data_IF_966020070755
#
_entry.id   IF_966020070755
#
_cell.length_a   1.000
_cell.length_b   1.000
_cell.length_c   1.000
_cell.angle_alpha   90.00
_cell.angle_beta   90.00
_cell.angle_gamma   90.00
#
_symmetry.space_group_name_H-M   'P 1'
#
loop_
_entity.id
_entity.type
_entity.pdbx_description
1 polymer ?
#
# COMPACT_ATOMS: atom_id res chain seq x y z
N UNK A 1 13.29 7.33 -0.39
CA UNK A 1 11.33 7.73 -0.29
C UNK A 1 11.48 6.86 -1.96
N UNK A 2 9.85 6.33 -1.93
CA UNK A 2 9.53 6.05 -3.24
C UNK A 2 8.52 6.81 -3.38
N UNK A 3 8.04 7.39 -4.92
CA UNK A 3 6.90 8.09 -5.48
C UNK A 3 6.43 7.53 -6.70
N UNK A 4 5.42 7.72 -6.59
CA UNK A 4 4.79 6.55 -7.40
C UNK A 4 3.22 7.35 -8.13
N UNK A 5 2.30 7.01 -8.61
CA UNK A 5 1.50 7.31 -9.01
C UNK A 5 0.77 6.05 -9.36
N UNK A 6 -0.76 5.95 -8.87
CA UNK A 6 -1.59 5.12 -8.73
C UNK A 6 -2.37 5.18 -9.78
N UNK A 7 -3.14 3.54 -10.08
CA UNK A 7 -4.30 3.55 -11.58
C UNK A 7 -5.15 4.71 -11.63
N UNK A 8 -5.38 5.00 -10.48
CA UNK A 8 -6.63 6.43 -10.32
C UNK A 8 -5.76 7.83 -10.51
N UNK A 9 -4.83 7.97 -10.62
CA UNK A 9 -3.74 9.29 -11.22
C UNK A 9 -3.47 10.19 -9.50
N UNK A 10 -3.67 8.89 -8.71
CA UNK A 10 -3.65 9.52 -7.34
C UNK A 10 -1.91 9.54 -7.14
N UNK A 11 -0.81 10.60 -6.40
CA UNK A 11 0.50 10.23 -6.33
C UNK A 11 0.59 9.95 -4.84
N UNK A 12 1.30 9.26 -4.79
CA UNK A 12 1.97 8.61 -3.27
C UNK A 12 3.48 8.95 -3.28
N UNK A 13 3.79 9.21 -1.64
CA UNK A 13 5.34 8.94 -1.29
C UNK A 13 5.37 8.02 -0.33
N UNK A 14 6.19 7.08 -0.32
CA UNK A 14 6.32 6.03 0.67
C UNK A 14 7.58 6.00 1.02
N UNK A 15 7.45 5.79 2.10
CA UNK A 15 9.26 5.51 2.50
C UNK A 15 9.17 3.48 2.59
N UNK A 16 10.38 3.07 2.07
CA UNK A 16 10.97 1.85 1.56
C UNK A 16 11.11 1.10 3.00
N UNK A 17 11.70 1.69 3.90
CA UNK A 17 11.81 0.87 5.54
C UNK A 17 10.74 0.44 5.94
N UNK A 18 9.64 0.80 5.54
CA UNK A 18 7.92 0.73 6.76
C UNK A 18 8.00 -0.74 6.06
N UNK A 19 8.71 -1.16 4.65
CA UNK A 19 8.18 -2.70 4.60
C UNK A 19 9.11 -3.45 4.88
N UNK A 20 10.11 -3.20 5.67
CA UNK A 20 10.96 -4.05 6.31
C UNK A 20 10.93 -3.95 8.37
N UNK A 21 9.73 -3.26 8.51
CA UNK A 21 9.65 -3.57 10.00
C UNK A 21 8.25 -4.74 10.29
N UNK A 22 8.74 -4.71 11.54
CA UNK A 22 8.03 -6.36 12.44
C UNK A 22 6.17 -5.55 12.54
N UNK A 23 6.05 -4.42 12.32
CA UNK A 23 4.73 -3.86 12.13
C UNK A 23 4.17 -4.20 11.22
N UNK A 24 4.58 -3.77 10.11
CA UNK A 24 4.43 -3.92 8.59
C UNK A 24 4.18 -5.78 8.04
N UNK A 25 5.19 -6.29 8.28
CA UNK A 25 4.82 -7.66 8.70
C UNK A 25 3.22 -8.49 9.32
N UNK A 26 3.42 -7.87 10.06
CA UNK A 26 1.82 -8.37 10.87
C UNK A 26 1.12 -8.56 10.35
N UNK A 27 0.99 -7.16 9.67
CA UNK A 27 -0.33 -6.58 9.34
C UNK A 27 -0.64 -7.27 7.83
N UNK A 28 0.25 -7.60 7.19
CA UNK A 28 0.67 -8.30 5.86
C UNK A 28 -0.40 -9.50 6.06
N UNK A 29 0.34 -10.54 7.35
CA UNK A 29 0.02 -11.60 7.53
C UNK A 29 -1.40 -11.64 8.15
N UNK A 30 -1.78 -10.72 8.87
CA UNK A 30 -3.85 -10.34 8.58
C UNK A 30 -3.92 -9.85 7.95
N UNK A 31 -3.64 -9.34 6.69
CA UNK A 31 -4.29 -9.24 5.63
C UNK A 31 -4.64 -10.61 4.60
N UNK A 32 -3.61 -11.52 4.69
CA UNK A 32 -4.03 -12.68 3.85
C UNK A 32 -5.32 -13.92 4.91
N UNK A 33 -5.62 -13.34 6.19
CA UNK A 33 -6.51 -13.72 7.19
C UNK A 33 -7.78 -14.75 5.93
N UNK A 34 -8.26 -16.01 6.39
CA UNK A 34 -9.95 -16.32 5.84
C UNK A 34 -10.79 -15.44 6.44
N UNK A 35 -10.58 -15.09 7.76
CA UNK A 35 -11.58 -13.90 8.19
C UNK A 35 -11.75 -13.11 7.60
N UNK A 36 -12.94 -12.38 7.18
CA UNK A 36 -13.27 -10.95 6.38
C UNK A 36 -12.94 -9.71 6.87
N UNK A 37 -13.50 -9.88 8.11
CA UNK A 37 -13.19 -8.60 8.87
C UNK A 37 -12.00 -8.75 9.52
N UNK A 38 -10.81 -9.41 9.90
CA UNK A 38 -9.94 -9.36 10.09
C UNK A 38 -8.92 -9.01 8.54
N UNK A 39 -9.46 -9.75 7.75
CA UNK A 39 -8.28 -8.94 6.59
C UNK A 39 -8.86 -7.32 5.95
N UNK A 40 -9.96 -6.79 6.15
CA UNK A 40 -10.33 -5.88 6.10
C UNK A 40 -9.95 -4.66 6.48
N UNK A 41 -9.89 -5.12 8.11
CA UNK A 41 -9.14 -4.45 8.98
C UNK A 41 -7.96 -4.03 8.81
N UNK A 42 -7.17 -5.19 8.59
CA UNK A 42 -5.87 -4.90 8.02
C UNK A 42 -5.28 -4.34 7.30
N UNK A 43 -6.20 -4.63 6.28
CA UNK A 43 -6.07 -3.55 4.71
C UNK A 43 -5.75 -2.26 5.36
N UNK A 44 -7.06 -1.58 5.90
CA UNK A 44 -7.00 -0.27 6.54
C UNK A 44 -5.75 0.30 7.31
N UNK A 45 -5.20 -0.87 8.04
CA UNK A 45 -4.58 -0.15 8.75
C UNK A 45 -3.12 -0.38 7.91
N UNK A 46 -2.90 -0.76 7.07
CA UNK A 46 -1.77 -1.26 5.99
C UNK A 46 -1.82 0.38 5.18
N UNK A 47 -3.08 0.79 5.20
CA UNK A 47 -3.09 2.31 3.81
C UNK A 47 -2.40 3.46 4.84
N UNK A 48 -3.14 3.36 6.26
CA UNK A 48 -2.64 4.38 7.21
C UNK A 48 -1.11 4.24 7.53
N UNK A 49 -0.66 3.25 7.58
CA UNK A 49 1.04 3.15 8.31
C UNK A 49 1.83 3.09 7.24
N UNK A 50 1.27 3.47 5.61
CA UNK A 50 2.18 3.59 4.94
C UNK A 50 2.12 4.71 3.94
N UNK A 51 1.03 5.42 4.19
CA UNK A 51 1.21 6.79 3.59
C UNK A 51 0.27 7.83 4.25
N UNK A 52 0.12 7.69 6.10
CA UNK A 52 -0.81 7.92 7.05
C UNK A 52 -1.50 8.72 6.78
N UNK A 53 -2.28 9.53 8.05
CA UNK A 53 -3.86 9.60 8.36
C UNK A 53 -4.00 10.88 6.84
N UNK A 54 -3.15 11.71 6.78
CA UNK A 54 -3.73 12.52 5.62
C UNK A 54 -3.92 12.03 4.83
N UNK A 55 -2.59 11.08 4.09
CA UNK A 55 -2.73 10.72 2.94
C UNK A 55 -3.42 9.55 2.79
N UNK A 56 -4.01 9.04 3.55
CA UNK A 56 -5.18 8.23 3.42
C UNK A 56 -6.43 8.98 3.19
N UNK A 57 -6.60 10.36 4.09
CA UNK A 57 -7.89 11.25 3.79
C UNK A 57 -8.31 11.75 2.32
N UNK A 58 -6.51 12.40 1.81
CA UNK A 58 -6.38 12.87 0.71
C UNK A 58 -6.83 11.38 -0.51
N UNK A 59 -5.92 10.45 -0.24
CA UNK A 59 -6.69 9.29 -1.35
C UNK A 59 -8.39 9.20 -1.21
N UNK A 60 -8.63 9.00 -0.27
CA UNK A 60 -10.27 8.52 -0.29
C UNK A 60 -11.02 9.77 -0.96
N UNK A 61 -10.26 11.25 -0.36
CA UNK A 61 -11.07 12.39 -1.16
C UNK A 61 -11.00 12.36 -2.85
N UNK A 62 -9.93 11.59 -3.28
CA UNK A 62 -9.75 11.50 -4.80
C UNK A 62 -10.22 10.83 -5.41
N UNK A 63 -10.90 9.70 -4.58
CA UNK A 63 -11.73 8.44 -5.24
C UNK A 63 -12.84 8.83 -5.29
N UNK A 64 -13.72 9.20 -4.28
CA UNK A 64 -15.15 10.06 -3.91
C UNK A 64 -14.98 10.80 -5.19
N UNK A 65 -14.16 11.75 -5.51
CA UNK A 65 -14.05 12.91 -6.93
C UNK A 65 -14.36 11.78 -8.32
N UNK A 66 -13.59 10.81 -8.26
CA UNK A 66 -13.73 10.04 -9.40
C UNK A 66 -15.11 9.16 -9.96
N UNK A 67 -15.53 8.70 -8.87
CA UNK A 67 -16.20 7.64 -8.36
C UNK A 67 -17.99 8.30 -8.12
N UNK A 68 -18.34 9.65 -7.39
CA UNK A 68 -18.93 10.09 -6.89
C UNK A 68 -20.29 9.48 -6.31
N UNK A 69 -19.21 8.74 -5.23
CA UNK A 69 -20.01 8.36 -4.29
C UNK A 69 -18.63 7.71 -3.06
N UNK A 70 -19.31 7.57 -2.07
CA UNK A 70 -17.83 7.36 -0.77
C UNK A 70 -16.80 6.23 -1.39
N UNK A 71 -15.96 6.13 -1.06
CA UNK A 71 -15.23 4.68 -1.38
C UNK A 71 -15.86 3.43 -1.07
N UNK A 72 -15.45 2.38 -1.82
CA UNK A 72 -16.11 0.94 -1.34
C UNK A 72 -14.77 0.70 -0.60
N UNK A 73 -14.93 -0.40 0.17
CA UNK A 73 -13.15 -1.48 0.41
C UNK A 73 -13.01 -1.71 -0.26
N UNK A 74 -13.65 -2.30 -1.72
CA UNK A 74 -13.26 -2.79 -2.48
C UNK A 74 -12.41 -2.04 -3.73
N UNK A 75 -12.82 -0.93 -3.80
CA UNK A 75 -11.74 0.47 -4.46
C UNK A 75 -10.76 0.60 -3.57
N UNK A 76 -10.62 0.76 -1.88
CA UNK A 76 -9.82 1.03 -1.45
C UNK A 76 -8.96 -0.17 -1.42
N UNK A 77 -9.29 -1.03 -1.13
CA UNK A 77 -8.33 -2.72 -1.11
C UNK A 77 -7.26 -2.78 -2.47
N UNK A 78 -7.99 -2.45 -3.29
CA UNK A 78 -7.42 -2.34 -5.01
C UNK A 78 -6.10 -1.64 -5.12
N UNK A 79 -6.11 -0.51 -4.35
CA UNK A 79 -5.03 0.71 -4.22
C UNK A 79 -4.49 0.54 -3.46
N UNK A 80 -4.66 -0.29 -1.82
CA UNK A 80 -4.01 -0.78 -1.28
C UNK A 80 -2.73 -1.51 -1.61
N UNK A 81 -3.21 -2.57 -2.63
CA UNK A 81 -2.43 -3.62 -3.47
C UNK A 81 -1.86 -3.08 -4.14
N UNK A 82 -1.46 -1.89 -4.73
CA UNK A 82 -0.79 -1.04 -5.96
C UNK A 82 0.02 -0.78 -4.96
N UNK A 83 -0.34 0.16 -3.67
CA UNK A 83 0.70 0.54 -3.12
C UNK A 83 2.07 -0.68 -2.75
N UNK A 84 1.31 -1.45 -2.23
CA UNK A 84 2.28 -3.04 -1.81
C UNK A 84 3.25 -3.27 -3.18
N UNK A 85 2.42 -3.36 -3.85
CA UNK A 85 3.33 -3.72 -5.36
C UNK A 85 4.62 -2.71 -5.33
N UNK A 86 3.86 -1.50 -5.89
CA UNK A 86 4.89 -0.57 -5.86
C UNK A 86 6.16 -0.83 -5.04
N UNK A 87 6.11 -0.75 -3.81
CA UNK A 87 6.90 -1.01 -2.82
C UNK A 87 8.39 -2.36 -2.95
N UNK A 88 7.23 -3.29 -3.42
CA UNK A 88 7.90 -4.65 -3.69
C UNK A 88 8.73 -4.34 -4.92
N UNK A 89 8.43 -3.48 -5.75
CA UNK A 89 8.99 -3.56 -7.39
C UNK A 89 10.55 -3.27 -6.96
N UNK A 90 10.67 -1.87 -5.85
CA UNK A 90 11.27 -1.25 -5.87
C UNK A 90 12.50 -1.78 -4.71
N UNK A 91 11.73 -2.99 -3.97
CA UNK A 91 12.86 -3.76 -2.88
C UNK A 91 13.52 -4.96 -3.95
N UNK A 92 12.78 -5.26 -4.83
CA UNK A 92 13.13 -6.60 -5.66
C UNK A 92 14.51 -5.69 -6.93
N UNK A 93 13.55 -5.11 -7.04
CA UNK A 93 15.08 -4.12 -7.92
C UNK A 93 16.29 -3.95 -7.11
N UNK A 94 16.43 -3.22 -6.17
CA UNK A 94 17.10 -3.48 -4.93
C UNK A 94 17.67 -4.68 -5.07
N UNK A 95 17.69 -5.95 -5.01
CA UNK A 95 18.01 -7.07 -4.41
C UNK A 95 18.24 -8.12 -6.05
N UNK A 96 17.71 -7.26 -7.28
CA UNK A 96 18.53 -7.88 -8.13
C UNK A 96 19.68 -7.10 -8.61
N UNK A 97 20.04 -5.87 -8.08
CA UNK A 97 21.74 -5.37 -8.02
C UNK A 97 22.59 -6.08 -7.70
N UNK A 98 21.67 -5.87 -6.14
CA UNK A 98 22.25 -6.61 -5.64
C UNK A 98 23.20 -8.26 -5.94
N UNK A 99 22.72 -8.89 -5.85
CA UNK A 99 22.68 -10.22 -6.45
C UNK A 99 23.01 -10.49 -7.73
N UNK A 100 23.44 -9.46 -8.66
CA UNK A 100 23.76 -9.42 -9.88
C UNK A 100 25.44 -9.09 -9.35
N UNK A 101 25.82 -8.50 -8.40
CA UNK A 101 27.37 -8.13 -7.86
C UNK A 101 27.57 -9.20 -7.15
N UNK A 102 27.00 -10.02 -6.68
CA UNK A 102 27.37 -11.56 -5.93
C UNK A 102 27.37 -12.43 -7.04
N UNK A 103 26.79 -12.62 -8.37
CA UNK A 103 27.19 -13.64 -9.62
C UNK A 103 28.13 -13.30 -10.23
#
# INVERSE_FOLDING_TARGET
MITGKLSNGFKVELDENKIKTYKFTKLIGKSASKDDKERLYANACILEYLIGEDGEQALLDHIEKQVGHEPTEKEVTSLVIEIINLMKQEDEETKKSASSEES
#
